data_IF_372208969463
#
_entry.id   IF_372208969463
#
_cell.length_a   1.000
_cell.length_b   1.000
_cell.length_c   1.000
_cell.angle_alpha   90.00
_cell.angle_beta   90.00
_cell.angle_gamma   90.00
#
_symmetry.space_group_name_H-M   'P 1'
#
loop_
_entity.id
_entity.type
_entity.pdbx_description
1 polymer ?
#
# COMPACT_ATOMS: atom_id res chain seq x y z
N UNK A 1 -9.51 9.40 34.97
CA UNK A 1 -8.16 8.62 34.07
C UNK A 1 -6.78 10.21 34.49
N UNK A 2 -6.68 10.86 35.35
CA UNK A 2 -5.68 11.73 36.07
C UNK A 2 -4.24 10.95 35.53
N UNK A 3 -3.55 9.90 36.47
CA UNK A 3 -2.29 9.53 36.07
C UNK A 3 -1.69 9.25 35.10
N UNK A 4 -2.80 8.56 34.25
CA UNK A 4 -2.55 8.51 32.67
C UNK A 4 -1.68 9.16 32.15
N UNK A 5 -2.60 10.44 31.99
CA UNK A 5 -2.31 12.10 30.93
C UNK A 5 -1.13 12.03 31.47
N UNK A 6 -0.63 12.18 33.04
CA UNK A 6 0.30 13.10 33.54
C UNK A 6 1.62 12.34 32.88
N UNK A 7 1.48 10.86 33.20
CA UNK A 7 2.93 9.60 32.64
C UNK A 7 3.48 9.93 30.90
N UNK A 8 2.07 10.22 30.21
CA UNK A 8 2.15 10.34 28.76
C UNK A 8 2.78 11.89 28.30
N UNK A 9 2.33 12.84 29.37
CA UNK A 9 2.90 14.07 29.26
C UNK A 9 4.53 14.37 29.47
N UNK A 10 5.18 13.62 30.37
CA UNK A 10 6.29 13.05 31.25
C UNK A 10 7.23 12.88 30.17
N UNK A 11 6.70 11.55 29.23
CA UNK A 11 7.51 10.95 28.48
C UNK A 11 7.44 11.94 27.07
N UNK A 12 6.43 12.68 26.86
CA UNK A 12 6.44 13.74 25.56
C UNK A 12 7.24 14.41 25.94
N UNK A 13 7.70 15.34 26.93
CA UNK A 13 8.88 16.07 27.35
C UNK A 13 10.19 15.66 27.33
N UNK A 14 10.04 14.51 27.86
CA UNK A 14 11.51 13.73 27.57
C UNK A 14 12.04 13.49 26.26
N UNK A 15 11.15 13.30 25.22
CA UNK A 15 11.52 12.79 23.63
C UNK A 15 11.55 14.03 22.83
N UNK A 16 10.59 14.61 22.82
CA UNK A 16 10.52 15.76 21.49
C UNK A 16 9.91 16.96 22.21
N UNK A 17 9.91 17.04 24.06
CA UNK A 17 9.53 18.78 24.47
C UNK A 17 7.91 18.61 24.12
N UNK A 18 7.37 19.06 22.79
CA UNK A 18 6.17 19.58 22.07
C UNK A 18 6.06 18.81 20.89
N UNK A 19 4.84 18.49 20.50
CA UNK A 19 4.32 18.07 19.02
C UNK A 19 4.24 19.03 18.00
N UNK A 20 4.70 18.76 16.41
CA UNK A 20 4.17 19.60 15.58
C UNK A 20 2.92 20.29 15.41
N UNK A 21 2.91 22.03 15.76
CA UNK A 21 1.34 22.17 15.77
C UNK A 21 0.47 22.57 14.71
N UNK A 22 1.83 22.65 13.35
CA UNK A 22 0.76 22.76 11.90
C UNK A 22 -0.04 21.44 11.34
N UNK A 23 0.03 20.36 11.53
CA UNK A 23 -0.46 19.22 11.30
C UNK A 23 -1.31 19.01 11.81
N UNK A 24 -1.80 19.10 13.14
CA UNK A 24 -2.59 19.35 14.08
C UNK A 24 -3.54 20.38 13.74
N UNK A 25 -3.18 21.52 13.82
CA UNK A 25 -3.77 22.63 12.98
C UNK A 25 -5.00 22.28 11.93
N UNK A 26 -4.09 22.00 10.88
CA UNK A 26 -4.98 21.42 9.92
C UNK A 26 -6.01 20.80 10.24
N UNK A 27 -5.87 19.94 10.91
CA UNK A 27 -6.63 18.60 11.12
C UNK A 27 -8.07 19.34 12.37
N UNK A 28 -7.35 20.03 12.72
CA UNK A 28 -8.10 20.95 13.89
C UNK A 28 -9.66 21.33 12.56
N UNK A 29 -8.65 22.47 12.10
CA UNK A 29 -10.00 23.15 10.83
C UNK A 29 -10.71 22.11 9.99
N UNK A 30 -9.81 20.96 9.49
CA UNK A 30 -10.93 20.25 8.71
C UNK A 30 -11.99 19.93 9.39
N UNK A 31 -11.40 19.32 10.76
CA UNK A 31 -12.49 18.24 11.81
C UNK A 31 -13.96 19.18 12.45
N UNK A 32 -13.62 20.22 12.37
CA UNK A 32 -14.71 21.54 13.24
C UNK A 32 -15.18 22.44 12.50
N UNK A 33 -15.22 22.00 11.24
CA UNK A 33 -15.74 22.81 9.73
C UNK A 33 -16.86 21.90 9.13
N UNK A 34 -18.08 22.05 9.43
CA UNK A 34 -18.79 20.95 8.77
C UNK A 34 -18.36 20.85 7.13
N UNK A 35 -18.20 21.89 6.39
CA UNK A 35 -18.41 22.02 5.02
C UNK A 35 -16.76 21.57 5.24
N UNK A 36 -15.85 21.88 5.41
CA UNK A 36 -14.43 20.65 4.82
C UNK A 36 -14.80 19.77 5.36
N UNK A 37 -15.31 19.20 6.95
CA UNK A 37 -15.43 17.75 7.21
C UNK A 37 -16.26 17.26 6.12
N UNK A 38 -17.28 17.22 5.68
CA UNK A 38 -17.89 16.79 4.59
C UNK A 38 -16.87 16.77 3.26
N UNK A 39 -16.30 17.21 2.47
CA UNK A 39 -14.96 17.47 1.45
C UNK A 39 -14.37 16.68 1.91
N UNK A 40 -13.72 16.37 3.23
CA UNK A 40 -12.79 15.49 3.59
C UNK A 40 -13.07 14.24 3.51
N UNK A 41 -14.36 14.03 3.83
CA UNK A 41 -15.18 12.24 3.81
C UNK A 41 -15.27 11.52 2.79
N UNK A 42 -15.69 12.93 1.53
CA UNK A 42 -15.30 12.33 0.19
C UNK A 42 -14.21 12.26 -0.31
N UNK A 43 -13.73 12.74 -0.42
CA UNK A 43 -12.24 12.75 -0.47
C UNK A 43 -11.49 11.55 -0.68
N UNK A 44 -11.76 11.07 0.74
CA UNK A 44 -11.00 9.67 1.14
C UNK A 44 -11.96 8.63 0.35
N UNK A 45 -13.28 8.96 0.49
CA UNK A 45 -13.98 7.55 -0.04
C UNK A 45 -13.48 7.56 -1.76
N UNK A 46 -13.33 8.68 -1.94
CA UNK A 46 -12.94 9.07 -3.57
C UNK A 46 -11.56 8.05 -3.92
N UNK A 47 -10.34 8.50 -2.64
CA UNK A 47 -9.21 7.47 -2.79
C UNK A 47 -9.24 5.91 -2.62
N UNK A 48 -10.31 5.88 -1.55
CA UNK A 48 -10.89 4.32 -1.26
C UNK A 48 -11.28 3.80 -2.10
N UNK A 49 -12.07 4.11 -2.93
CA UNK A 49 -12.91 3.66 -4.38
C UNK A 49 -11.72 3.62 -5.32
N UNK A 50 -10.84 4.48 -5.93
CA UNK A 50 -9.97 4.37 -6.60
C UNK A 50 -8.59 3.05 -6.49
N UNK A 51 -8.58 3.04 -5.15
CA UNK A 51 -7.55 1.78 -4.44
C UNK A 51 -8.42 0.62 -4.78
N UNK A 52 -9.40 0.56 -4.42
CA UNK A 52 -10.78 -1.07 -4.27
C UNK A 52 -10.74 -1.22 -5.82
N UNK A 53 -10.65 -0.67 -6.94
CA UNK A 53 -11.44 -0.48 -8.15
C UNK A 53 -9.93 -0.77 -8.79
N UNK A 54 -8.78 -0.55 -8.49
CA UNK A 54 -7.19 -1.02 -8.94
C UNK A 54 -7.37 -2.18 -8.23
N UNK A 55 -7.64 -2.56 -7.33
CA UNK A 55 -7.60 -3.84 -6.49
C UNK A 55 -7.93 -5.14 -7.30
N UNK A 56 -9.29 -5.05 -7.93
CA UNK A 56 -9.90 -5.84 -8.25
C UNK A 56 -9.42 -5.92 -9.93
N UNK A 57 -9.42 -5.04 -10.65
CA UNK A 57 -9.24 -4.98 -11.70
C UNK A 57 -7.48 -5.64 -11.76
N UNK A 58 -6.49 -5.44 -11.21
CA UNK A 58 -5.64 -6.46 -10.82
C UNK A 58 -5.72 -7.57 -11.00
N UNK A 59 -6.54 -7.98 -9.40
CA UNK A 59 -6.50 -9.58 -9.75
C UNK A 59 -7.71 -9.73 -10.57
N UNK A 60 -8.85 -9.50 -11.08
CA UNK A 60 -9.22 -10.15 -12.77
C UNK A 60 -8.20 -10.28 -13.90
N UNK A 61 -7.61 -9.56 -13.84
CA UNK A 61 -6.18 -9.84 -14.86
C UNK A 61 -5.55 -10.81 -14.35
N UNK A 62 -5.07 -11.06 -13.57
CA UNK A 62 -4.19 -12.35 -13.38
C UNK A 62 -5.17 -13.45 -13.23
N UNK A 63 -6.58 -13.42 -12.86
CA UNK A 63 -7.37 -14.61 -13.05
C UNK A 63 -7.64 -14.96 -14.28
N UNK A 64 -7.71 -13.74 -15.04
CA UNK A 64 -8.12 -13.64 -16.85
C UNK A 64 -6.77 -14.98 -17.91
N UNK A 65 -5.07 -14.28 -16.90
CA UNK A 65 -3.84 -15.00 -17.23
C UNK A 65 -3.94 -16.43 -16.84
N UNK A 66 -4.73 -17.04 -15.85
CA UNK A 66 -4.72 -18.21 -15.30
C UNK A 66 -3.63 -18.37 -14.17
N UNK A 67 -3.45 -17.15 -13.90
CA UNK A 67 -2.36 -17.50 -12.63
C UNK A 67 -2.82 -17.91 -11.21
N UNK A 68 -2.10 -19.31 -10.69
CA UNK A 68 -2.19 -19.61 -9.83
C UNK A 68 -2.71 -18.39 -8.35
N UNK A 69 -3.63 -18.95 -7.86
CA UNK A 69 -3.93 -17.98 -6.99
C UNK A 69 -3.38 -17.26 -5.71
N UNK A 70 -3.27 -15.87 -5.93
CA UNK A 70 -2.39 -14.78 -4.93
C UNK A 70 -3.60 -14.50 -4.49
N UNK A 71 -3.63 -14.78 -2.51
CA UNK A 71 -4.25 -14.07 -1.98
C UNK A 71 -3.69 -12.53 -1.66
N UNK A 72 -3.79 -11.68 -0.36
CA UNK A 72 -3.33 -10.41 -0.20
C UNK A 72 -2.04 -10.10 0.26
N UNK A 73 -1.30 -11.26 0.38
CA UNK A 73 -0.03 -12.00 -0.10
C UNK A 73 -0.02 -12.62 -1.07
N UNK A 74 1.00 -12.04 -1.71
CA UNK A 74 1.49 -12.44 -3.14
C UNK A 74 1.87 -13.77 -2.88
N UNK A 75 2.20 -14.89 -1.62
CA UNK A 75 2.87 -16.04 -1.82
C UNK A 75 4.00 -16.17 -2.80
N UNK A 76 4.78 -14.70 -3.58
CA UNK A 76 6.10 -14.92 -4.04
C UNK A 76 6.98 -15.31 -3.05
N UNK A 77 7.85 -16.64 -3.49
CA UNK A 77 8.96 -16.75 -2.84
C UNK A 77 10.30 -15.36 -3.16
N UNK A 78 11.36 -15.94 -2.37
CA UNK A 78 12.47 -14.97 -2.39
C UNK A 78 12.92 -14.64 -3.96
N UNK A 79 13.05 -15.99 -3.92
CA UNK A 79 13.61 -15.67 -6.00
C UNK A 79 12.59 -15.17 -7.09
N UNK A 80 11.38 -15.05 -6.99
CA UNK A 80 10.04 -15.01 -7.51
C UNK A 80 10.61 -13.20 -7.57
N UNK A 81 10.41 -12.86 -6.60
CA UNK A 81 10.38 -11.33 -6.10
C UNK A 81 11.70 -10.45 -6.54
N UNK A 82 12.74 -11.42 -6.31
CA UNK A 82 14.05 -10.90 -7.03
C UNK A 82 14.27 -11.04 -8.50
N UNK A 83 13.55 -11.39 -9.11
CA UNK A 83 13.10 -11.74 -10.44
C UNK A 83 12.41 -10.32 -11.11
N UNK A 84 11.37 -10.13 -10.65
CA UNK A 84 10.33 -9.29 -10.78
C UNK A 84 11.07 -8.08 -10.76
N UNK A 85 12.19 -7.56 -9.66
CA UNK A 85 12.55 -6.34 -9.33
C UNK A 85 13.79 -6.35 -10.41
N UNK A 86 14.61 -7.48 -11.05
CA UNK A 86 15.36 -7.44 -12.19
C UNK A 86 15.72 -7.86 -13.37
N UNK A 87 14.61 -8.79 -13.45
CA UNK A 87 13.99 -8.90 -15.13
C UNK A 87 13.08 -7.86 -15.18
N UNK A 88 11.67 -7.61 -14.66
CA UNK A 88 10.92 -6.88 -14.96
C UNK A 88 10.49 -5.66 -14.71
N UNK A 89 11.70 -5.10 -13.88
CA UNK A 89 11.67 -3.39 -12.90
C UNK A 89 10.84 -3.38 -12.13
N UNK A 90 9.90 -4.46 -11.48
CA UNK A 90 8.74 -4.68 -10.41
C UNK A 90 8.99 -4.62 -9.44
N UNK A 91 9.16 -3.39 -9.19
CA UNK A 91 9.58 -3.42 -7.42
C UNK A 91 8.62 -3.37 -6.07
N UNK A 92 8.82 -4.42 -5.65
CA UNK A 92 7.86 -5.10 -4.51
C UNK A 92 8.71 -4.87 -3.53
N UNK A 93 7.71 -5.13 -2.28
CA UNK A 93 8.42 -5.35 -0.68
C UNK A 93 9.25 -6.50 -0.31
N UNK A 94 10.34 -7.06 -0.38
CA UNK A 94 10.64 -8.38 0.33
C UNK A 94 10.01 -9.24 0.85
N UNK A 95 8.95 -9.17 1.55
CA UNK A 95 8.38 -9.81 2.15
C UNK A 95 6.63 -10.36 0.95
N UNK A 96 6.88 -9.58 0.03
CA UNK A 96 5.87 -10.11 -1.62
C UNK A 96 4.89 -9.02 -1.05
N UNK A 97 4.62 -8.03 -0.36
CA UNK A 97 3.37 -6.74 -0.42
C UNK A 97 3.42 -5.79 -1.53
N UNK A 98 2.42 -5.79 -1.73
CA UNK A 98 2.45 -4.94 -3.33
C UNK A 98 1.65 -3.84 -2.87
N UNK A 99 2.12 -2.39 -3.04
CA UNK A 99 1.38 -1.25 -3.11
C UNK A 99 0.65 -0.50 -4.68
N UNK A 100 -0.69 -1.14 -4.35
CA UNK A 100 -1.42 -0.87 -5.12
C UNK A 100 -1.87 0.27 -5.75
N UNK A 101 -0.79 1.14 -5.10
CA UNK A 101 -1.14 2.92 -5.86
C UNK A 101 -0.66 2.80 -6.78
N UNK A 102 0.67 2.28 -6.84
CA UNK A 102 1.59 2.10 -8.35
C UNK A 102 0.89 1.69 -9.84
N UNK A 103 -0.20 0.93 -9.57
CA UNK A 103 -0.46 0.00 -10.48
C UNK A 103 -1.85 0.73 -10.96
N UNK A 104 -1.65 1.68 -12.11
CA UNK A 104 -2.88 2.45 -12.73
C UNK A 104 -3.24 1.86 -13.89
N UNK A 105 -4.52 1.54 -14.95
CA UNK A 105 -4.75 1.43 -15.60
C UNK A 105 -4.22 1.51 -17.22
N UNK A 106 -3.23 2.01 -17.53
CA UNK A 106 -2.31 2.23 -18.29
C UNK A 106 -0.86 1.13 -18.29
N UNK A 107 -0.96 0.54 -17.54
CA UNK A 107 0.34 -0.41 -17.25
C UNK A 107 0.05 -1.51 -16.18
N UNK A 108 -1.23 -1.94 -15.65
CA UNK A 108 -2.00 -2.66 -14.77
C UNK A 108 -1.85 -4.40 -15.90
N UNK A 109 -1.81 -4.17 -17.59
CA UNK A 109 -1.62 -5.28 -18.27
C UNK A 109 -0.49 -6.02 -17.85
N UNK A 110 0.40 -4.59 -18.12
CA UNK A 110 1.86 -5.43 -18.47
C UNK A 110 2.54 -5.78 -17.21
N UNK A 111 1.88 -4.83 -16.01
CA UNK A 111 1.85 -5.14 -14.92
C UNK A 111 1.57 -7.26 -14.66
N UNK A 112 0.68 -7.08 -14.48
CA UNK A 112 -0.49 -8.43 -14.70
C UNK A 112 0.40 -9.57 -15.40
N UNK A 113 0.98 -9.32 -16.98
CA UNK A 113 1.75 -10.18 -17.23
C UNK A 113 2.96 -10.87 -16.75
N UNK A 114 3.60 -9.87 -16.61
CA UNK A 114 5.16 -9.86 -15.83
C UNK A 114 5.15 -10.54 -14.72
N UNK A 115 3.97 -10.49 -13.24
CA UNK A 115 3.56 -11.21 -12.69
C UNK A 115 3.05 -12.88 -12.94
N UNK A 116 2.49 -12.81 -13.74
CA UNK A 116 2.40 -14.59 -14.29
C UNK A 116 3.49 -14.89 -15.09
N UNK A 117 4.22 -14.20 -15.65
CA UNK A 117 5.45 -14.89 -16.28
C UNK A 117 6.35 -15.43 -15.03
N UNK A 118 6.55 -14.54 -14.35
CA UNK A 118 7.54 -14.86 -12.97
C UNK A 118 6.76 -16.31 -12.63
N UNK A 119 5.19 -15.94 -12.31
CA UNK A 119 5.24 -16.97 -11.66
C UNK A 119 5.09 -18.67 -11.98
N UNK A 120 4.54 -18.72 -13.44
CA UNK A 120 4.30 -19.71 -14.22
C UNK A 120 6.13 -20.37 -14.84
N UNK A 121 6.60 -20.18 -15.02
CA UNK A 121 8.38 -19.78 -15.85
C UNK A 121 9.40 -19.69 -14.54
N UNK A 122 9.32 -19.57 -13.33
CA UNK A 122 10.07 -19.63 -12.15
C UNK A 122 11.02 -20.57 -11.99
N UNK A 123 12.26 -20.94 -12.34
CA UNK A 123 12.57 -21.89 -12.62
C UNK A 123 13.81 -21.24 -10.99
N UNK A 124 13.53 -22.19 -10.00
CA UNK A 124 14.84 -22.10 -8.67
C UNK A 124 16.27 -22.11 -9.27
N UNK A 125 16.84 -20.69 -9.63
CA UNK A 125 17.79 -20.75 -9.76
C UNK A 125 18.83 -20.66 -8.56
N UNK A 126 19.71 -21.43 -8.28
CA UNK A 126 20.46 -21.40 -6.68
C UNK A 126 21.31 -20.21 -7.04
N UNK A 127 21.31 -19.47 -7.89
CA UNK A 127 22.56 -18.32 -7.23
C UNK A 127 21.92 -16.77 -7.29
N UNK A 128 20.35 -16.70 -6.60
CA UNK A 128 20.41 -15.75 -6.09
C UNK A 128 19.83 -15.68 -4.70
#
# INVERSE_FOLDING_TARGET
>A
MPKFRTQMVAITRRNYSNPPAYGAYIIGTILNNPTLYNEWKTNIRTIYECIHSMRQLFYSKLKQLGTPSMFAYTGLNPGQYQTLIQQHHVYIMSNGSIHVCGIISKNIDEIAQKFYDVITNYVDDPKL
#
